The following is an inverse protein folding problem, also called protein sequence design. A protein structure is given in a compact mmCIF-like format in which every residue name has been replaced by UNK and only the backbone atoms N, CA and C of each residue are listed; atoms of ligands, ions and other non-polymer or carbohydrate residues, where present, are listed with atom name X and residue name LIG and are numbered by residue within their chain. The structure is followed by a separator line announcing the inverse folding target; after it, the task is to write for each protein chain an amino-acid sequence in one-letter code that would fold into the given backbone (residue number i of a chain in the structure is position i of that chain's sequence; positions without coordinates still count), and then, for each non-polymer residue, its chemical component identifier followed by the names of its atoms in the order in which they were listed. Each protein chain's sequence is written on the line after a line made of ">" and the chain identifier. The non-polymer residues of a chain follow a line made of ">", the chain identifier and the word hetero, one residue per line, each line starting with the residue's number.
data_IF_858855413088
#
_entry.id   IF_858855413088
#
_cell.length_a   1.000
_cell.length_b   1.000
_cell.length_c   1.000
_cell.angle_alpha   90.00
_cell.angle_beta   90.00
_cell.angle_gamma   90.00
#
_symmetry.space_group_name_H-M   'P 1'
#
loop_
_entity.id
_entity.type
_entity.pdbx_description
1 polymer ?
#
# COMPACT_ATOMS: atom_id res chain seq x y z
N UNK A 1 43.64 -14.79 43.98
CA UNK A 1 42.09 -14.47 43.22
C UNK A 1 41.26 -14.18 44.17
N UNK A 2 40.41 -12.67 44.10
CA UNK A 2 39.78 -12.45 44.85
C UNK A 2 38.83 -13.05 44.30
N UNK A 3 37.99 -13.88 45.16
CA UNK A 3 36.57 -14.24 44.92
C UNK A 3 35.88 -13.02 44.78
N UNK A 4 35.36 -12.20 43.77
CA UNK A 4 34.50 -10.91 43.79
C UNK A 4 33.11 -11.87 44.13
N UNK A 5 32.69 -11.81 45.43
CA UNK A 5 31.04 -11.67 46.55
C UNK A 5 29.84 -11.28 45.56
N UNK A 6 28.99 -11.80 45.04
CA UNK A 6 27.42 -11.37 44.41
C UNK A 6 26.66 -10.07 45.37
N UNK A 7 26.97 -10.23 47.05
CA UNK A 7 26.20 -9.37 48.08
C UNK A 7 26.22 -8.26 47.56
N UNK A 8 27.07 -7.21 47.37
CA UNK A 8 26.76 -5.77 47.04
C UNK A 8 25.77 -5.45 45.36
N UNK A 9 26.46 -6.45 45.47
CA UNK A 9 24.85 -6.67 43.50
C UNK A 9 24.00 -6.40 43.64
N UNK A 10 23.76 -7.75 44.52
CA UNK A 10 21.95 -7.85 45.29
C UNK A 10 21.43 -6.95 45.74
N UNK A 11 21.93 -5.97 46.09
CA UNK A 11 21.20 -5.08 47.50
C UNK A 11 20.90 -4.24 46.40
N UNK A 12 21.90 -3.57 45.55
CA UNK A 12 22.18 -2.46 44.50
C UNK A 12 20.82 -2.70 43.31
N UNK A 13 20.72 -4.08 43.76
CA UNK A 13 19.50 -4.65 42.42
C UNK A 13 17.88 -4.49 43.21
N UNK A 14 17.84 -4.97 44.32
CA UNK A 14 16.81 -4.83 45.41
C UNK A 14 16.13 -3.34 45.70
N UNK A 15 17.79 -2.78 45.35
CA UNK A 15 16.99 -1.09 45.79
C UNK A 15 16.40 -0.28 44.26
N UNK A 16 17.22 -1.15 43.39
CA UNK A 16 16.41 -0.58 41.75
C UNK A 16 14.94 -0.85 41.97
N UNK A 17 14.78 -2.27 42.08
CA UNK A 17 13.51 -2.81 41.95
C UNK A 17 12.12 -2.20 42.96
N UNK A 18 12.71 -1.42 44.05
CA UNK A 18 12.27 -0.62 44.78
C UNK A 18 11.69 0.65 44.58
N UNK A 19 12.46 1.38 43.07
CA UNK A 19 12.46 2.43 42.66
C UNK A 19 12.41 2.44 41.34
N UNK A 20 10.90 2.14 41.17
CA UNK A 20 10.69 2.25 39.95
C UNK A 20 9.64 3.44 39.19
N UNK A 21 9.71 4.48 38.35
CA UNK A 21 9.26 5.82 38.69
C UNK A 21 7.64 5.60 38.03
N UNK A 22 7.10 4.23 36.88
CA UNK A 22 6.49 3.92 36.64
C UNK A 22 5.70 2.65 37.07
N UNK A 23 4.18 2.52 37.02
CA UNK A 23 3.45 0.82 37.24
C UNK A 23 3.49 -0.08 36.12
N UNK A 24 3.60 -1.37 36.59
CA UNK A 24 4.04 -2.28 35.68
C UNK A 24 3.41 -1.90 34.33
N UNK A 25 2.13 -1.73 34.17
CA UNK A 25 1.31 -1.50 33.01
C UNK A 25 1.71 -0.61 32.00
N UNK A 26 2.16 0.77 32.40
CA UNK A 26 2.46 2.08 32.03
C UNK A 26 4.48 1.43 31.50
N UNK A 27 4.76 0.87 31.73
CA UNK A 27 6.17 0.21 31.25
C UNK A 27 6.36 -0.47 30.49
N UNK A 28 5.09 -1.31 30.50
CA UNK A 28 4.82 -2.45 29.08
C UNK A 28 4.40 -1.07 27.69
N UNK A 29 3.52 -0.24 28.14
CA UNK A 29 2.77 0.82 26.93
C UNK A 29 4.05 1.34 26.71
N UNK A 30 5.07 1.81 27.07
CA UNK A 30 6.27 2.82 27.03
C UNK A 30 7.22 1.23 26.18
N UNK A 31 7.61 0.34 26.38
CA UNK A 31 7.87 -1.02 25.83
C UNK A 31 7.59 -1.23 24.42
N UNK A 32 5.93 -1.04 24.50
CA UNK A 32 5.44 -1.32 22.56
C UNK A 32 5.29 -0.22 21.94
N UNK A 33 5.37 1.35 22.29
CA UNK A 33 5.37 2.59 22.08
C UNK A 33 7.58 2.19 21.42
N UNK A 34 8.19 1.84 22.68
CA UNK A 34 9.70 1.32 21.43
C UNK A 34 9.65 0.79 20.45
N UNK A 35 8.66 -0.37 20.38
CA UNK A 35 8.48 -1.32 19.55
C UNK A 35 7.76 -0.72 18.21
N UNK A 36 6.82 0.02 18.59
CA UNK A 36 6.63 1.03 16.81
C UNK A 36 7.80 1.93 16.71
N UNK A 37 8.33 2.48 17.21
CA UNK A 37 9.35 3.65 16.83
C UNK A 37 10.41 2.79 16.07
N UNK A 38 10.82 1.53 16.68
CA UNK A 38 11.54 0.42 15.86
C UNK A 38 11.26 0.03 14.84
N UNK A 39 9.66 -0.60 15.04
CA UNK A 39 9.56 -1.05 13.51
C UNK A 39 8.78 0.52 12.59
N UNK A 40 9.39 1.55 12.74
CA UNK A 40 9.26 2.58 12.04
C UNK A 40 10.50 2.89 11.23
N UNK A 41 11.20 3.11 12.28
CA UNK A 41 12.85 3.14 11.51
C UNK A 41 13.20 1.92 10.93
N UNK A 42 12.49 0.81 11.45
CA UNK A 42 13.02 -0.17 10.26
C UNK A 42 12.50 0.30 8.48
N UNK A 43 10.85 0.28 9.05
CA UNK A 43 10.62 0.86 7.41
C UNK A 43 11.09 2.05 6.79
N UNK A 44 11.54 2.97 7.11
CA UNK A 44 12.77 4.14 7.01
C UNK A 44 13.90 4.01 6.36
N UNK A 45 14.28 2.93 7.36
CA UNK A 45 15.91 2.44 6.49
C UNK A 45 15.76 1.24 5.26
N UNK A 46 14.44 1.19 4.92
CA UNK A 46 14.39 0.29 3.66
C UNK A 46 14.80 1.41 2.25
N UNK A 47 14.94 0.90 1.07
CA UNK A 47 15.70 1.65 0.25
C UNK A 47 14.53 2.23 -0.45
N UNK A 48 14.63 3.47 -1.19
CA UNK A 48 13.51 3.87 -2.00
C UNK A 48 13.33 3.12 -3.48
N UNK A 49 13.95 2.46 -3.65
CA UNK A 49 13.86 1.55 -4.96
C UNK A 49 14.14 0.31 -5.20
N UNK A 50 13.59 -0.54 -5.97
CA UNK A 50 14.03 -2.18 -6.27
C UNK A 50 13.99 -2.38 -7.45
N UNK A 51 15.01 -2.78 -7.98
CA UNK A 51 15.21 -2.77 -9.51
C UNK A 51 14.12 -4.53 -9.67
N UNK A 52 13.09 -4.13 -10.35
CA UNK A 52 12.03 -5.52 -10.29
C UNK A 52 11.98 -6.04 -12.16
N UNK A 53 12.18 -7.26 -12.25
CA UNK A 53 11.92 -7.85 -14.04
C UNK A 53 10.50 -8.14 -14.01
N UNK A 54 10.29 -8.13 -15.22
CA UNK A 54 8.85 -8.40 -15.88
C UNK A 54 8.37 -9.80 -15.70
N UNK A 55 9.31 -10.45 -15.61
CA UNK A 55 8.59 -12.34 -15.47
C UNK A 55 8.44 -12.66 -14.02
N UNK A 56 8.99 -12.19 -13.09
CA UNK A 56 8.80 -12.85 -11.96
C UNK A 56 7.93 -12.21 -11.68
N UNK A 57 6.80 -12.72 -9.99
CA UNK A 57 5.90 -12.36 -9.30
C UNK A 57 6.80 -11.13 -8.66
N UNK A 58 5.60 -10.04 -8.36
CA UNK A 58 6.08 -8.57 -7.25
C UNK A 58 6.73 -9.21 -6.21
N UNK A 59 6.24 -10.42 -5.49
CA UNK A 59 6.34 -10.69 -4.12
C UNK A 59 7.98 -11.47 -4.19
N UNK A 60 8.34 -11.94 -5.61
CA UNK A 60 9.70 -12.38 -5.67
C UNK A 60 11.19 -11.45 -5.08
N UNK A 61 10.72 -10.33 -5.06
CA UNK A 61 11.89 -9.56 -4.88
C UNK A 61 12.14 -9.80 -3.16
N UNK A 62 12.98 -9.41 -2.55
CA UNK A 62 13.38 -9.66 -1.00
C UNK A 62 12.60 -9.11 -0.18
N UNK A 63 11.57 -10.51 0.86
CA UNK A 63 10.68 -9.88 1.91
C UNK A 63 11.23 -8.27 2.44
N UNK A 64 10.48 -7.22 2.48
CA UNK A 64 10.06 -6.20 3.46
C UNK A 64 10.32 -6.27 4.82
N UNK A 65 11.90 -5.76 5.48
CA UNK A 65 11.48 -5.52 6.57
C UNK A 65 10.28 -5.00 7.61
N UNK A 66 9.69 -4.35 6.84
CA UNK A 66 8.20 -4.30 7.08
C UNK A 66 7.09 -5.54 7.45
N UNK A 67 7.49 -6.16 6.20
CA UNK A 67 6.58 -7.73 6.12
C UNK A 67 6.81 -8.78 7.22
N UNK A 68 8.25 -8.71 7.37
CA UNK A 68 8.49 -9.61 8.30
C UNK A 68 8.05 -9.43 9.77
N UNK A 69 7.92 -8.08 10.47
CA UNK A 69 7.49 -7.97 12.04
C UNK A 69 6.52 -8.22 11.92
N UNK A 70 5.34 -8.21 11.06
CA UNK A 70 3.80 -8.50 11.53
C UNK A 70 3.74 -9.41 10.30
N UNK A 71 4.38 -10.73 10.72
CA UNK A 71 3.55 -11.70 9.69
C UNK A 71 2.49 -12.66 10.78
N UNK A 72 1.13 -12.25 10.11
CA UNK A 72 0.04 -12.75 10.41
C UNK A 72 0.13 -14.18 9.96
N UNK A 73 -0.29 -15.32 10.25
CA UNK A 73 -0.04 -16.37 9.56
C UNK A 73 -0.80 -16.51 8.38
N UNK A 74 -0.06 -16.81 7.14
CA UNK A 74 -0.66 -16.67 5.70
C UNK A 74 -2.10 -17.69 5.49
N UNK A 75 -3.16 -17.19 6.49
CA UNK A 75 -4.26 -17.69 6.31
C UNK A 75 -5.84 -16.90 5.30
N UNK A 76 -6.46 -17.58 5.26
CA UNK A 76 -7.21 -16.81 4.05
C UNK A 76 -8.36 -15.42 5.15
N UNK A 77 -8.21 -15.75 7.05
CA UNK A 77 -8.30 -14.98 7.67
C UNK A 77 -7.87 -13.72 7.58
N UNK A 78 -6.58 -13.69 7.38
CA UNK A 78 -5.46 -11.96 7.01
C UNK A 78 -6.59 -11.39 6.37
N UNK A 79 -6.31 -10.12 6.82
CA UNK A 79 -6.50 -9.08 5.62
C UNK A 79 -5.98 -8.81 4.89
N UNK A 80 -4.87 -9.43 4.83
CA UNK A 80 -3.58 -9.03 3.23
C UNK A 80 -3.62 -10.34 2.28
N UNK A 81 -4.54 -11.47 2.60
CA UNK A 81 -4.72 -12.63 2.18
C UNK A 81 -4.58 -11.86 0.71
N UNK A 82 -5.76 -11.41 0.12
CA UNK A 82 -6.17 -11.02 -1.34
C UNK A 82 -5.04 -10.55 -2.16
N UNK A 83 -4.27 -9.81 -1.54
CA UNK A 83 -3.27 -8.98 -1.61
C UNK A 83 -2.32 -9.73 -2.21
N UNK A 84 -1.74 -10.37 -0.80
CA UNK A 84 -0.34 -11.37 -1.19
C UNK A 84 -0.74 -12.58 -2.02
N UNK A 85 -2.16 -13.05 -2.03
CA UNK A 85 -2.04 -14.04 -3.60
C UNK A 85 -1.91 -13.09 -4.92
N UNK A 86 -2.19 -11.90 -4.91
CA UNK A 86 -2.51 -11.56 -6.25
C UNK A 86 -0.70 -11.41 -6.41
N UNK A 87 -0.10 -10.61 -4.73
CA UNK A 87 1.44 -10.06 -5.33
C UNK A 87 2.08 -11.36 -5.67
N UNK A 88 1.67 -12.53 -5.25
CA UNK A 88 2.40 -14.25 -5.40
C UNK A 88 2.25 -14.81 -6.91
N UNK A 89 1.09 -14.07 -7.47
CA UNK A 89 0.77 -14.57 -8.76
C UNK A 89 1.70 -14.12 -10.05
N UNK A 90 1.77 -14.49 -11.25
CA UNK A 90 2.36 -14.02 -11.99
C UNK A 90 2.29 -13.12 -12.28
N UNK A 91 2.98 -11.91 -13.63
CA UNK A 91 2.62 -11.30 -13.49
C UNK A 91 2.11 -11.18 -14.78
N UNK A 92 1.00 -10.34 -15.39
CA UNK A 92 0.15 -10.45 -16.89
C UNK A 92 0.82 -9.69 -18.18
N UNK A 93 1.88 -8.33 -17.88
CA UNK A 93 2.26 -8.02 -18.55
C UNK A 93 4.20 -8.31 -18.52
N UNK A 94 4.26 -9.62 -19.27
CA UNK A 94 5.57 -10.26 -18.88
C UNK A 94 6.62 -9.78 -19.92
N UNK A 95 6.65 -9.17 -20.76
CA UNK A 95 7.46 -8.09 -21.74
C UNK A 95 7.22 -6.99 -21.68
N UNK A 96 8.24 -6.29 -22.08
CA UNK A 96 8.05 -4.47 -22.67
C UNK A 96 6.98 -4.24 -23.72
N UNK A 97 6.93 -5.45 -24.73
CA UNK A 97 6.50 -5.25 -25.99
C UNK A 97 4.72 -5.75 -25.81
N UNK A 98 4.89 -6.03 -25.00
CA UNK A 98 3.11 -6.51 -24.27
C UNK A 98 2.76 -5.59 -23.29
N UNK A 99 3.37 -4.82 -22.97
CA UNK A 99 3.10 -3.72 -21.72
C UNK A 99 2.80 -2.47 -23.14
N UNK A 100 3.63 -2.23 -23.55
CA UNK A 100 3.60 -1.14 -25.24
C UNK A 100 2.47 -1.62 -25.93
N UNK A 101 1.85 -2.44 -26.57
CA UNK A 101 0.76 -3.35 -27.01
C UNK A 101 -0.80 -2.51 -26.34
N UNK A 102 -0.89 -3.18 -24.86
CA UNK A 102 -1.63 -2.72 -24.17
C UNK A 102 -1.85 -1.27 -23.85
N UNK A 103 -0.70 -0.71 -23.58
CA UNK A 103 -0.70 0.80 -23.63
C UNK A 103 -1.24 1.87 -25.10
N UNK A 104 -0.53 1.34 -26.42
CA UNK A 104 -1.35 1.44 -27.28
C UNK A 104 -2.95 1.24 -27.39
N UNK A 105 -3.42 0.17 -27.16
CA UNK A 105 -4.72 0.20 -27.03
C UNK A 105 -5.77 1.35 -26.34
N UNK A 106 -4.89 1.45 -24.92
CA UNK A 106 -5.64 2.55 -24.27
C UNK A 106 -6.28 3.88 -24.74
N UNK A 107 -7.82 3.68 -24.04
CA UNK A 107 -8.15 4.98 -24.90
C UNK A 107 -8.59 6.17 -23.70
N UNK A 108 -7.68 7.23 -23.79
CA UNK A 108 -8.73 8.29 -22.88
C UNK A 108 -9.58 9.23 -23.14
N UNK A 109 -11.15 9.13 -22.60
CA UNK A 109 -12.28 9.38 -22.82
C UNK A 109 -12.31 11.11 -22.60
N UNK A 110 -11.70 11.60 -21.41
CA UNK A 110 -11.51 12.73 -21.02
C UNK A 110 -10.04 13.34 -21.20
N UNK A 111 -9.24 13.18 -22.10
CA UNK A 111 -7.99 13.78 -22.44
C UNK A 111 -8.62 15.23 -23.03
N UNK A 112 -7.94 16.40 -22.63
CA UNK A 112 -7.87 17.70 -23.05
C UNK A 112 -7.00 17.61 -24.28
N UNK A 113 -7.26 17.33 -25.88
CA UNK A 113 -6.85 17.84 -27.48
C UNK A 113 -7.81 17.12 -28.25
N UNK A 114 -7.54 17.02 -29.71
CA UNK A 114 -8.17 15.95 -30.49
C UNK A 114 -7.70 15.12 -30.35
N UNK A 115 -8.74 13.74 -30.54
CA UNK A 115 -8.56 12.60 -30.35
C UNK A 115 -8.51 12.47 -31.82
N UNK A 116 -7.74 10.95 -31.84
CA UNK A 116 -7.71 10.35 -32.90
C UNK A 116 -8.94 9.65 -33.85
N UNK A 117 -9.63 9.93 -35.20
CA UNK A 117 -10.31 9.63 -35.37
C UNK A 117 -10.65 8.17 -34.98
N UNK A 118 -11.97 7.97 -34.82
CA UNK A 118 -12.43 6.45 -34.71
C UNK A 118 -12.32 5.78 -36.00
N UNK A 119 -11.25 4.53 -35.39
CA UNK A 119 -11.78 3.52 -36.22
C UNK A 119 -13.11 3.52 -37.49
N UNK A 120 -12.71 3.22 -38.51
CA UNK A 120 -13.93 3.25 -39.74
C UNK A 120 -15.33 1.98 -38.57
N UNK A 121 -16.29 2.76 -39.11
CA UNK A 121 -16.69 2.01 -38.13
C UNK A 121 -17.64 2.20 -36.74
N UNK A 122 -16.98 3.13 -35.80
CA UNK A 122 -17.03 3.52 -34.80
C UNK A 122 -17.64 4.64 -34.61
N UNK A 123 -19.38 4.98 -34.46
CA UNK A 123 -19.99 6.04 -34.50
C UNK A 123 -19.66 7.61 -33.91
N UNK A 124 -20.06 8.53 -33.97
CA UNK A 124 -19.98 9.80 -33.34
C UNK A 124 -19.39 9.88 -31.71
N UNK A 125 -18.20 10.23 -31.28
CA UNK A 125 -18.25 10.68 -29.67
C UNK A 125 -18.84 10.93 -28.82
N UNK A 126 -19.74 10.67 -27.91
CA UNK A 126 -20.82 11.26 -27.40
C UNK A 126 -20.73 12.60 -26.86
N UNK A 127 -19.45 13.33 -26.86
CA UNK A 127 -19.11 14.84 -26.80
C UNK A 127 -19.63 15.73 -28.24
N UNK A 128 -19.00 14.88 -29.27
CA UNK A 128 -19.61 15.52 -30.62
C UNK A 128 -20.90 15.60 -30.27
N UNK A 129 -21.92 14.49 -30.32
CA UNK A 129 -22.80 14.44 -30.43
C UNK A 129 -23.98 15.27 -29.45
N UNK A 130 -23.79 15.56 -28.23
CA UNK A 130 -24.05 15.70 -26.70
C UNK A 130 -23.76 16.92 -26.43
N UNK A 131 -22.28 17.62 -26.71
CA UNK A 131 -21.44 18.43 -26.39
C UNK A 131 -20.98 17.96 -25.04
N UNK A 132 -20.52 18.89 -24.17
CA UNK A 132 -19.67 18.99 -23.19
C UNK A 132 -20.13 18.94 -21.95
N UNK A 133 -21.67 19.60 -21.89
CA UNK A 133 -22.28 20.06 -20.85
C UNK A 133 -23.42 19.21 -20.43
N UNK A 134 -23.50 18.31 -21.60
CA UNK A 134 -25.09 17.29 -21.18
C UNK A 134 -24.38 15.88 -20.49
N UNK A 135 -24.71 15.65 -19.58
CA UNK A 135 -24.36 14.30 -19.24
C UNK A 135 -25.76 13.35 -18.94
N UNK A 136 -25.24 11.65 -19.01
CA UNK A 136 -26.53 10.95 -19.05
C UNK A 136 -27.11 10.92 -17.74
N UNK A 137 -28.69 10.61 -18.01
CA UNK A 137 -29.54 10.55 -16.75
C UNK A 137 -28.71 9.57 -16.09
N UNK A 138 -28.03 9.30 -15.25
CA UNK A 138 -27.83 8.23 -14.55
C UNK A 138 -28.75 7.69 -13.10
N UNK A 139 -28.71 6.71 -13.11
CA UNK A 139 -29.82 6.23 -11.86
C UNK A 139 -28.93 6.48 -10.54
N UNK A 140 -29.78 7.46 -10.14
CA UNK A 140 -29.39 7.91 -8.52
C UNK A 140 -29.97 7.27 -7.66
N UNK A 141 -29.28 6.44 -6.78
CA UNK A 141 -29.73 5.49 -6.16
C UNK A 141 -28.94 5.40 -4.65
N UNK A 142 -29.13 4.63 -3.68
CA UNK A 142 -28.06 4.41 -2.82
C UNK A 142 -27.04 3.61 -2.81
N UNK A 143 -26.72 2.44 -3.91
CA UNK A 143 -25.68 1.78 -4.35
C UNK A 143 -24.95 2.39 -5.68
N UNK A 144 -26.24 3.20 -6.26
CA UNK A 144 -25.33 3.85 -7.50
C UNK A 144 -25.26 5.38 -7.35
N UNK A 145 -24.02 5.73 -7.09
CA UNK A 145 -24.27 7.44 -7.27
C UNK A 145 -23.57 8.25 -7.89
N UNK A 146 -23.93 9.00 -9.19
CA UNK A 146 -23.08 9.51 -10.31
C UNK A 146 -22.66 11.20 -9.85
N UNK A 147 -21.46 11.31 -10.32
CA UNK A 147 -21.01 12.64 -10.08
C UNK A 147 -21.70 13.24 -10.53
N UNK A 148 -22.25 14.40 -9.45
CA UNK A 148 -23.10 15.07 -9.48
C UNK A 148 -22.09 17.14 -9.84
N UNK A 149 -23.03 17.84 -10.55
CA UNK A 149 -22.20 18.74 -10.82
C UNK A 149 -21.48 19.16 -12.09
N UNK A 150 -21.60 18.43 -13.33
CA UNK A 150 -19.92 18.60 -14.19
C UNK A 150 -19.55 19.97 -14.53
N UNK A 151 -20.33 20.96 -14.07
CA UNK A 151 -19.55 22.49 -14.49
C UNK A 151 -18.75 23.21 -13.22
N UNK A 152 -18.23 22.58 -11.86
CA UNK A 152 -18.05 22.36 -11.01
C UNK A 152 -16.37 21.51 -11.04
N UNK A 153 -16.34 20.51 -11.47
CA UNK A 153 -15.31 19.66 -12.12
C UNK A 153 -14.33 20.68 -12.94
N UNK A 154 -14.88 21.22 -14.38
CA UNK A 154 -13.95 21.61 -14.66
C UNK A 154 -13.49 23.37 -13.86
N UNK A 155 -12.00 23.30 -14.35
CA UNK A 155 -11.47 24.25 -13.07
C UNK A 155 -10.12 24.95 -14.64
#
# INVERSE_FOLDING_TARGET
>A
MLRRSPVPRRYRTAWRELLHPLPVWARKQQWLKRDTVEMNEAILREPYYHIKTYAQPSAFVSPRVSECATREPDTQQSSRYGVDRQLRGPRRAVSPERLQELREQLQFGGAIGPHAPPTAGAGPTYQDEYGTRLRPRYPESWDTVPPHQPSRSEI
#
